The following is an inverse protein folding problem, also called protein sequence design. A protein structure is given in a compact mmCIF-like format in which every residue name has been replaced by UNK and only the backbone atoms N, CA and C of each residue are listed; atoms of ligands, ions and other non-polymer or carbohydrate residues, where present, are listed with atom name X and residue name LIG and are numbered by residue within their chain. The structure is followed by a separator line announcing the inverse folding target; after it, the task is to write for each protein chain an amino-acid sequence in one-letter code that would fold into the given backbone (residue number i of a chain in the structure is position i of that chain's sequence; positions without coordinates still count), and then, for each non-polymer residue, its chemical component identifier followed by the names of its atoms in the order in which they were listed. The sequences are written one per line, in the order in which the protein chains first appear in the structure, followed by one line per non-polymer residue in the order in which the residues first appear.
data_IF_223206304217
#
_entry.id   IF_223206304217
#
_cell.length_a   1.000
_cell.length_b   1.000
_cell.length_c   1.000
_cell.angle_alpha   90.00
_cell.angle_beta   90.00
_cell.angle_gamma   90.00
#
_symmetry.space_group_name_H-M   'P 1'
#
loop_
_entity.id
_entity.type
_entity.pdbx_description
1 polymer ?
#
# COMPACT_ATOMS: atom_id res chain seq x y z
N UNK A 1 0.16 -9.22 24.45
CA UNK A 1 1.01 -8.33 22.61
C UNK A 1 -1.39 -8.03 22.45
N UNK A 2 -1.47 -6.90 22.77
CA UNK A 2 -2.61 -6.41 21.92
C UNK A 2 -2.70 -6.55 20.39
N UNK A 3 -2.56 -7.17 19.55
CA UNK A 3 -2.69 -7.06 18.03
C UNK A 3 -4.21 -5.79 18.02
N UNK A 4 -3.69 -4.82 17.38
CA UNK A 4 -4.93 -4.18 17.00
C UNK A 4 -4.97 -4.30 16.03
N UNK A 5 -5.98 -4.86 15.32
CA UNK A 5 -6.65 -5.40 14.06
C UNK A 5 -6.76 -4.68 13.11
N UNK A 6 -6.02 -4.50 11.75
CA UNK A 6 -5.92 -4.33 10.82
C UNK A 6 -7.90 -3.41 10.49
N UNK A 7 -8.19 -2.23 10.03
CA UNK A 7 -9.22 -2.11 9.75
C UNK A 7 -10.16 -3.46 8.47
N UNK A 8 -10.88 -3.23 9.10
CA UNK A 8 -11.24 -4.78 7.97
C UNK A 8 -12.22 -4.22 6.94
N UNK A 9 -11.38 -3.46 5.92
CA UNK A 9 -12.13 -3.15 5.03
C UNK A 9 -12.52 -4.48 4.22
N UNK A 10 -13.78 -4.41 4.25
CA UNK A 10 -14.11 -5.40 3.28
C UNK A 10 -14.22 -5.62 1.91
N UNK A 11 -13.18 -6.82 1.48
CA UNK A 11 -12.79 -6.96 0.14
C UNK A 11 -14.13 -7.50 -0.88
N UNK A 12 -14.33 -6.54 -1.77
CA UNK A 12 -15.38 -7.59 -3.05
C UNK A 12 -14.02 -7.14 -4.00
N UNK A 13 -14.38 -8.22 -5.08
CA UNK A 13 -13.30 -8.29 -6.13
C UNK A 13 -12.70 -7.84 -6.97
N UNK A 14 -13.73 -6.40 -7.14
CA UNK A 14 -13.02 -5.26 -8.45
C UNK A 14 -13.33 -4.07 -7.74
N UNK A 15 -12.93 -3.71 -6.48
CA UNK A 15 -12.73 -2.13 -5.80
C UNK A 15 -11.81 -1.60 -6.28
N UNK A 16 -12.00 -0.74 -7.11
CA UNK A 16 -11.12 0.79 -6.99
C UNK A 16 -10.95 1.57 -5.67
N UNK A 17 -10.02 0.80 -4.56
CA UNK A 17 -9.98 1.13 -3.07
C UNK A 17 -9.90 2.93 -3.22
N UNK A 18 -10.91 3.36 -2.80
CA UNK A 18 -11.53 4.96 -2.30
C UNK A 18 -9.86 4.92 -1.40
N UNK A 19 -9.11 6.08 -1.59
CA UNK A 19 -7.88 6.75 -1.49
C UNK A 19 -9.05 7.04 -0.04
N UNK A 20 -8.56 6.62 1.70
CA UNK A 20 -9.49 7.38 2.90
C UNK A 20 -8.58 8.35 3.38
N UNK A 21 -8.94 9.45 2.73
CA UNK A 21 -7.95 10.53 3.73
C UNK A 21 -7.86 10.87 4.87
N UNK A 22 -8.65 9.93 5.91
CA UNK A 22 -8.65 9.78 7.17
C UNK A 22 -6.98 9.19 7.54
N UNK A 23 -6.62 8.20 6.07
CA UNK A 23 -5.64 7.60 6.72
C UNK A 23 -3.87 8.12 6.54
N UNK A 24 -3.17 7.70 7.38
CA UNK A 24 -1.76 8.66 7.53
C UNK A 24 -1.26 7.53 6.54
N UNK A 25 -0.94 7.88 5.00
CA UNK A 25 0.07 6.92 4.03
C UNK A 25 1.70 7.07 4.76
N UNK A 26 2.12 6.50 5.48
CA UNK A 26 3.76 6.45 4.99
C UNK A 26 5.08 5.32 4.41
N UNK A 27 5.35 5.29 4.24
CA UNK A 27 6.27 4.37 4.10
C UNK A 27 6.55 3.08 4.66
N UNK A 28 6.55 3.21 5.86
CA UNK A 28 6.54 2.42 7.01
C UNK A 28 5.37 1.13 7.23
N UNK A 29 4.58 2.15 6.72
CA UNK A 29 2.88 1.32 6.55
C UNK A 29 2.92 0.47 5.13
N UNK A 30 3.27 1.05 3.60
CA UNK A 30 3.72 0.17 2.91
C UNK A 30 4.69 -1.20 3.34
N UNK A 31 6.07 -0.93 4.11
CA UNK A 31 6.73 -1.69 4.37
C UNK A 31 6.10 -3.02 5.14
N UNK A 32 5.40 -2.46 6.21
CA UNK A 32 4.42 -3.64 6.55
C UNK A 32 3.55 -4.21 6.07
N UNK A 33 2.63 -3.85 5.00
CA UNK A 33 1.74 -4.48 4.65
C UNK A 33 2.53 -5.52 3.66
N UNK A 34 3.74 -5.05 3.20
CA UNK A 34 4.77 -6.51 2.28
C UNK A 34 5.39 -7.13 2.90
N UNK A 35 5.77 -6.65 4.01
CA UNK A 35 6.01 -8.27 5.07
C UNK A 35 4.97 -9.11 5.43
N UNK A 36 3.92 -8.26 5.57
CA UNK A 36 2.63 -8.91 5.78
C UNK A 36 2.44 -10.23 4.54
N UNK A 37 2.49 -9.81 3.54
CA UNK A 37 2.21 -10.16 1.97
C UNK A 37 0.89 -9.70 1.53
N UNK A 38 0.49 -8.82 2.45
CA UNK A 38 -0.49 -7.86 1.55
C UNK A 38 0.26 -6.76 0.40
N UNK A 39 0.32 -7.56 -0.68
CA UNK A 39 1.20 -6.66 -1.78
C UNK A 39 0.23 -5.55 -2.81
N UNK A 40 -0.91 -5.79 -2.51
CA UNK A 40 -2.16 -4.86 -2.89
C UNK A 40 -2.27 -3.66 -2.24
N UNK A 41 -2.30 -4.13 -1.17
CA UNK A 41 -2.39 -2.98 -0.47
C UNK A 41 -0.80 -2.04 -0.14
N UNK A 42 0.19 -2.37 0.02
CA UNK A 42 1.19 -1.96 -0.34
C UNK A 42 1.66 -1.26 -0.88
N UNK A 43 1.18 -1.45 -2.47
CA UNK A 43 0.88 -0.98 -3.85
C UNK A 43 0.39 0.16 -4.14
N UNK A 44 -0.82 0.17 -3.46
CA UNK A 44 -1.63 1.61 -3.18
C UNK A 44 -1.49 2.41 -2.01
N UNK A 45 -0.77 2.09 -0.84
CA UNK A 45 0.58 3.29 -0.41
C UNK A 45 0.96 3.75 -1.16
N UNK A 46 2.23 3.09 -1.93
CA UNK A 46 3.33 3.75 -2.27
C UNK A 46 2.55 4.78 -3.21
N UNK A 47 0.97 4.21 -4.18
CA UNK A 47 0.86 5.03 -5.19
C UNK A 47 0.30 6.47 -4.62
N UNK A 48 -0.42 5.95 -3.33
CA UNK A 48 -0.90 7.59 -2.59
C UNK A 48 0.77 8.35 -2.54
N UNK A 49 1.64 7.85 -2.07
CA UNK A 49 2.99 8.61 -1.46
C UNK A 49 3.33 9.08 -2.72
N UNK A 50 3.85 8.84 -4.43
CA UNK A 50 3.96 9.04 -5.05
C UNK A 50 3.09 10.15 -5.53
N UNK A 51 1.56 10.81 -5.25
CA UNK A 51 1.11 11.54 -4.95
C UNK A 51 0.91 12.81 -4.08
N UNK A 52 1.25 12.17 -2.91
CA UNK A 52 1.78 13.22 -2.24
C UNK A 52 3.06 13.73 -1.56
N UNK A 53 4.06 12.97 -2.55
CA UNK A 53 5.88 13.46 -2.31
C UNK A 53 6.15 12.86 -4.08
N UNK A 54 5.85 14.01 -4.97
CA UNK A 54 6.46 13.68 -6.12
C UNK A 54 7.53 13.53 -6.33
N UNK A 55 8.75 14.43 -5.83
CA UNK A 55 10.37 14.51 -5.56
C UNK A 55 10.81 13.33 -5.35
N UNK A 56 9.60 12.17 -4.10
CA UNK A 56 10.46 10.69 -4.14
C UNK A 56 9.38 9.63 -5.27
N UNK A 57 8.77 10.76 -6.24
CA UNK A 57 7.81 9.56 -7.11
C UNK A 57 8.27 8.76 -8.03
N UNK A 58 9.93 8.48 -7.99
CA UNK A 58 10.80 7.92 -8.65
C UNK A 58 11.10 6.47 -8.29
N UNK A 59 11.25 7.12 -6.87
CA UNK A 59 11.70 5.75 -5.83
C UNK A 59 10.65 5.05 -5.33
N UNK A 60 9.29 5.38 -5.12
CA UNK A 60 7.95 4.74 -4.63
C UNK A 60 7.83 4.03 -6.22
N UNK A 61 7.72 4.52 -7.70
CA UNK A 61 7.37 3.60 -8.81
C UNK A 61 8.35 2.59 -9.28
N UNK A 62 9.60 2.59 -8.35
CA UNK A 62 10.51 1.35 -8.44
C UNK A 62 10.06 0.12 -7.20
N UNK A 63 9.68 0.55 -6.12
CA UNK A 63 9.19 -0.11 -4.65
C UNK A 63 7.76 -1.01 -5.59
N UNK A 64 6.72 -0.04 -5.89
CA UNK A 64 5.27 -0.85 -6.64
C UNK A 64 6.07 -2.18 -7.85
N UNK A 65 6.91 -1.57 -8.89
CA UNK A 65 7.11 -2.52 -9.89
C UNK A 65 7.85 -3.65 -8.94
N UNK A 66 8.34 -3.78 -7.90
CA UNK A 66 9.04 -4.86 -7.27
C UNK A 66 7.80 -5.92 -6.21
N UNK A 67 6.83 -4.57 -5.85
CA UNK A 67 5.38 -5.64 -5.86
C UNK A 67 4.47 -6.40 -6.72
N UNK A 68 4.95 -5.73 -7.74
CA UNK A 68 3.54 -6.35 -8.94
C UNK A 68 4.17 -7.66 -9.30
N UNK A 69 5.76 -7.68 -9.29
CA UNK A 69 6.44 -8.92 -9.71
C UNK A 69 6.26 -9.82 -8.35
N UNK A 70 6.20 -9.16 -7.05
CA UNK A 70 6.09 -10.40 -6.02
C UNK A 70 4.43 -10.91 -5.95
N UNK A 71 3.62 -10.04 -6.63
CA UNK A 71 2.04 -10.10 -6.18
C UNK A 71 1.48 -11.35 -7.23
N UNK A 72 2.53 -11.42 -8.64
CA UNK A 72 2.20 -12.41 -10.04
C UNK A 72 3.05 -13.61 -9.72
N UNK A 73 3.49 -13.82 -8.38
CA UNK A 73 4.30 -14.99 -8.46
C UNK A 73 3.19 -16.04 -7.60
#
# INVERSE_FOLDING_TARGET
MKQNPLPETKVSSEEFIEFDDTVFYTETLAKIYTEQGFYKRAIDVYAKLILLYPEKSSYFASLVQELKTKNNQ
#
